data_IF_588536009748
#
_entry.id   IF_588536009748
#
_cell.length_a   1.000
_cell.length_b   1.000
_cell.length_c   1.000
_cell.angle_alpha   90.00
_cell.angle_beta   90.00
_cell.angle_gamma   90.00
#
_symmetry.space_group_name_H-M   'P 1'
#
loop_
_entity.id
_entity.type
_entity.pdbx_description
1 polymer ?
#
# COMPACT_ATOMS: atom_id res chain seq x y z
N UNK A 1 -26.77 10.34 -45.36
CA UNK A 1 -26.52 9.83 -44.09
C UNK A 1 -25.65 9.63 -43.14
N UNK A 2 -25.43 10.81 -42.69
CA UNK A 2 -24.25 10.73 -42.27
C UNK A 2 -23.79 10.54 -40.64
N UNK A 3 -22.93 9.50 -40.50
CA UNK A 3 -22.01 9.22 -39.43
C UNK A 3 -21.91 10.46 -38.54
N UNK A 4 -22.23 10.46 -37.38
CA UNK A 4 -21.54 11.34 -36.57
C UNK A 4 -20.10 10.54 -36.04
N UNK A 5 -19.24 11.31 -36.87
CA UNK A 5 -17.72 11.34 -36.09
C UNK A 5 -18.06 11.52 -34.88
N UNK A 6 -17.59 10.43 -33.75
CA UNK A 6 -17.43 10.26 -32.42
C UNK A 6 -16.25 11.41 -32.40
N UNK A 7 -16.30 12.39 -32.27
CA UNK A 7 -14.88 12.97 -31.91
C UNK A 7 -14.01 12.32 -30.43
N UNK A 8 -12.97 11.54 -31.10
CA UNK A 8 -11.81 11.42 -29.69
C UNK A 8 -11.67 12.45 -29.12
N UNK A 9 -12.14 12.72 -27.98
CA UNK A 9 -12.00 13.94 -26.96
C UNK A 9 -10.13 14.30 -27.20
N UNK A 10 -9.66 15.01 -27.65
CA UNK A 10 -7.98 15.12 -27.02
C UNK A 10 -7.90 14.41 -25.78
N UNK A 11 -6.96 13.90 -24.94
CA UNK A 11 -6.47 13.94 -24.02
C UNK A 11 -5.79 14.88 -23.73
N UNK A 12 -6.67 15.66 -22.80
CA UNK A 12 -6.37 16.71 -22.29
C UNK A 12 -4.75 16.62 -21.02
N UNK A 13 -4.03 17.43 -21.99
CA UNK A 13 -2.40 17.54 -21.21
C UNK A 13 -2.45 17.81 -20.27
N UNK A 14 -1.55 16.99 -19.19
CA UNK A 14 -1.99 17.66 -17.72
C UNK A 14 -1.34 19.21 -18.14
N UNK A 15 -1.89 20.04 -16.79
CA UNK A 15 -1.30 21.97 -17.08
C UNK A 15 0.01 22.27 -16.44
N UNK A 16 0.77 21.53 -16.56
CA UNK A 16 2.21 21.78 -15.83
C UNK A 16 3.13 20.58 -16.70
N UNK A 17 4.55 21.31 -16.23
CA UNK A 17 4.97 20.20 -17.20
C UNK A 17 4.85 18.63 -17.03
N UNK A 18 5.14 17.69 -18.15
CA UNK A 18 5.38 16.16 -17.78
C UNK A 18 6.28 16.10 -16.54
N UNK A 19 7.85 16.35 -16.20
CA UNK A 19 8.19 16.04 -15.27
C UNK A 19 7.98 16.23 -13.85
N UNK A 20 7.43 17.68 -13.59
CA UNK A 20 6.55 18.52 -12.80
C UNK A 20 5.52 17.34 -12.00
N UNK A 21 4.88 17.18 -13.37
CA UNK A 21 3.25 16.67 -12.80
C UNK A 21 3.68 15.28 -12.41
N UNK A 22 4.72 14.14 -12.88
CA UNK A 22 5.09 12.89 -12.51
C UNK A 22 5.38 12.90 -11.27
N UNK A 23 6.43 13.99 -11.29
CA UNK A 23 7.38 14.30 -9.73
C UNK A 23 6.33 14.52 -8.50
N UNK A 24 5.14 15.34 -8.42
CA UNK A 24 4.34 15.70 -7.67
C UNK A 24 3.78 14.66 -7.58
N UNK A 25 2.90 13.73 -8.51
CA UNK A 25 2.16 12.48 -8.38
C UNK A 25 3.10 11.86 -7.43
N UNK A 26 4.46 11.25 -7.78
CA UNK A 26 5.01 10.41 -7.52
C UNK A 26 5.14 10.90 -5.51
N UNK A 27 5.37 12.23 -5.20
CA UNK A 27 5.56 13.48 -4.26
C UNK A 27 4.38 12.37 -3.26
N UNK A 28 2.83 13.00 -4.02
CA UNK A 28 1.81 12.63 -2.79
C UNK A 28 1.97 11.41 -2.38
N UNK A 29 2.01 10.51 -3.63
CA UNK A 29 2.05 9.36 -3.26
C UNK A 29 3.34 8.54 -2.20
N UNK A 30 4.05 9.22 -2.35
CA UNK A 30 5.21 8.88 -1.29
C UNK A 30 4.92 8.80 0.00
N UNK A 31 3.75 10.51 0.45
CA UNK A 31 3.25 10.37 1.85
C UNK A 31 2.89 9.45 2.26
N UNK A 32 2.20 8.26 1.22
CA UNK A 32 1.62 6.78 2.44
C UNK A 32 2.63 6.30 2.99
N UNK A 33 3.77 5.80 1.93
CA UNK A 33 5.27 5.15 2.50
C UNK A 33 5.58 5.57 3.52
N UNK A 34 6.16 6.88 3.75
CA UNK A 34 6.42 7.72 4.72
C UNK A 34 5.73 7.66 6.06
N UNK A 35 4.53 8.05 5.79
CA UNK A 35 3.50 7.78 7.01
C UNK A 35 4.00 6.09 7.60
N UNK A 36 3.99 5.66 7.29
CA UNK A 36 3.97 3.89 7.70
C UNK A 36 5.62 3.56 7.94
N UNK A 37 6.02 3.88 7.34
CA UNK A 37 7.64 3.42 7.22
C UNK A 37 8.95 3.81 8.14
N UNK A 38 8.59 5.16 8.42
CA UNK A 38 9.37 6.01 8.88
C UNK A 38 9.62 6.11 10.35
N UNK A 39 8.57 5.43 10.59
CA UNK A 39 7.93 4.96 12.39
C UNK A 39 8.83 3.80 12.70
N UNK A 40 9.18 2.86 12.22
CA UNK A 40 9.79 1.82 12.35
C UNK A 40 10.85 1.55 12.92
N UNK A 41 11.53 2.33 13.11
CA UNK A 41 12.90 2.21 13.78
C UNK A 41 12.42 3.20 15.15
N UNK A 42 11.56 3.88 15.27
CA UNK A 42 11.03 4.45 16.44
C UNK A 42 10.32 3.86 17.07
N UNK A 43 9.44 2.88 17.17
CA UNK A 43 8.62 2.28 17.76
C UNK A 43 9.23 2.15 19.06
N UNK A 44 9.90 1.72 19.38
CA UNK A 44 10.80 1.00 21.11
C UNK A 44 10.81 2.13 21.79
N UNK A 45 11.25 3.46 21.10
CA UNK A 45 11.16 4.56 21.90
C UNK A 45 9.36 5.43 22.38
N UNK A 46 8.60 5.11 21.24
CA UNK A 46 6.78 5.68 21.36
C UNK A 46 6.79 4.56 22.43
N UNK A 47 7.09 3.46 22.57
CA UNK A 47 6.59 2.45 23.53
C UNK A 47 7.37 2.73 24.93
N UNK A 48 8.34 3.21 25.17
CA UNK A 48 9.31 3.67 26.55
C UNK A 48 7.77 5.16 26.89
N UNK A 49 8.31 5.73 25.70
CA UNK A 49 7.45 7.43 25.94
C UNK A 49 6.02 7.63 26.42
N UNK A 50 5.59 6.64 26.43
CA UNK A 50 3.77 6.87 26.08
C UNK A 50 3.72 5.37 26.89
N UNK A 51 4.23 4.65 27.73
CA UNK A 51 4.24 3.99 28.63
C UNK A 51 3.32 2.37 28.50
N UNK A 52 3.61 2.10 27.11
CA UNK A 52 3.44 0.86 26.52
C UNK A 52 3.50 -0.34 27.19
N UNK A 53 2.28 -0.85 27.70
CA UNK A 53 2.68 -2.22 28.66
C UNK A 53 3.32 -3.65 27.78
N UNK A 54 2.66 -3.85 26.29
CA UNK A 54 3.18 -4.81 25.88
C UNK A 54 4.04 -4.33 24.44
N UNK A 55 5.37 -5.01 24.61
CA UNK A 55 5.96 -4.81 22.97
C UNK A 55 5.22 -4.45 22.02
N UNK A 56 4.43 -5.74 21.75
CA UNK A 56 3.64 -6.15 20.76
C UNK A 56 2.43 -4.83 20.22
N UNK A 57 2.02 -4.27 21.01
CA UNK A 57 0.81 -3.06 20.90
C UNK A 57 2.09 -2.02 20.42
N UNK A 58 3.16 -1.92 20.07
CA UNK A 58 3.56 -0.80 19.45
C UNK A 58 3.32 -0.99 18.13
N UNK A 59 3.33 -2.06 17.66
CA UNK A 59 2.56 -2.33 16.05
C UNK A 59 1.37 -1.90 15.93
N UNK A 60 0.42 -1.65 16.79
CA UNK A 60 -0.83 -0.37 16.39
C UNK A 60 -0.73 0.69 15.97
N UNK A 61 0.98 1.38 16.58
CA UNK A 61 0.95 2.27 15.29
C UNK A 61 0.88 2.36 14.39
N UNK A 62 1.09 1.06 13.34
CA UNK A 62 0.81 0.71 11.97
C UNK A 62 0.02 0.41 11.42
N UNK A 63 -0.98 -0.58 12.71
CA UNK A 63 -2.14 -0.75 12.04
C UNK A 63 -3.00 -0.07 12.09
N UNK A 64 -2.83 1.47 13.17
CA UNK A 64 -3.96 2.52 13.28
C UNK A 64 -3.45 3.08 11.76
N UNK A 65 -3.07 3.83 11.75
CA UNK A 65 -2.78 4.00 10.33
C UNK A 65 -3.48 3.19 9.09
N UNK A 66 -3.12 2.20 9.03
CA UNK A 66 -3.49 1.37 7.83
C UNK A 66 -5.45 1.41 8.05
N UNK A 67 -5.65 1.13 8.81
CA UNK A 67 -7.18 1.27 8.95
C UNK A 67 -7.73 1.96 8.59
N UNK A 68 -7.11 3.44 9.15
CA UNK A 68 -7.44 4.82 8.50
C UNK A 68 -7.56 4.86 7.21
N UNK A 69 -6.46 4.67 6.60
CA UNK A 69 -6.08 4.43 5.03
C UNK A 69 -6.81 3.59 4.25
N UNK A 70 -7.19 2.39 4.73
CA UNK A 70 -7.88 0.98 4.14
C UNK A 70 -9.60 1.59 4.13
N UNK A 71 -10.09 2.17 5.24
CA UNK A 71 -11.23 2.47 5.52
C UNK A 71 -11.70 3.92 4.69
N UNK A 72 -11.13 4.86 4.36
CA UNK A 72 -11.03 5.98 4.04
C UNK A 72 -10.76 6.02 2.33
N UNK A 73 -10.66 4.88 2.05
CA UNK A 73 -10.59 4.58 0.38
C UNK A 73 -11.48 4.89 -0.79
N UNK A 74 -12.74 4.26 0.28
CA UNK A 74 -14.40 4.19 -0.07
C UNK A 74 -14.65 5.43 -0.14
N UNK A 75 -14.26 6.38 0.41
CA UNK A 75 -14.76 7.81 0.33
C UNK A 75 -14.60 8.86 -0.41
N UNK A 76 -12.86 8.88 -0.45
CA UNK A 76 -12.13 9.32 -1.76
C UNK A 76 -12.45 9.84 -2.86
N UNK A 77 -12.95 8.72 -3.54
CA UNK A 77 -12.93 8.67 -4.87
C UNK A 77 -14.49 9.63 -5.54
N UNK A 78 -15.97 8.81 -4.54
CA UNK A 78 -16.85 10.01 -4.42
C UNK A 78 -16.70 11.59 -4.43
N UNK A 79 -15.90 11.44 -3.48
CA UNK A 79 -15.94 13.35 -2.86
C UNK A 79 -15.08 13.86 -3.83
N UNK A 80 -13.99 13.29 -4.51
CA UNK A 80 -13.03 13.92 -5.78
C UNK A 80 -14.01 14.11 -6.95
N UNK A 81 -15.20 13.02 -7.15
CA UNK A 81 -15.66 13.06 -8.44
C UNK A 81 -17.01 13.88 -8.64
N UNK A 82 -17.30 14.65 -6.99
CA UNK A 82 -17.84 15.34 -6.88
C UNK A 82 -18.07 16.55 -6.53
N UNK A 83 -16.97 17.09 -5.69
CA UNK A 83 -16.15 18.51 -5.66
C UNK A 83 -15.29 19.15 -6.47
N UNK A 84 -14.65 17.79 -6.88
CA UNK A 84 -13.49 17.98 -7.76
C UNK A 84 -12.07 17.54 -7.41
N UNK A 85 -10.88 17.12 -7.93
CA UNK A 85 -9.42 16.59 -7.39
C UNK A 85 -9.43 18.13 -6.80
N UNK A 86 -8.85 19.18 -6.83
CA UNK A 86 -7.81 20.05 -6.36
C UNK A 86 -8.53 19.80 -4.86
N UNK A 87 -9.94 20.30 -4.64
CA UNK A 87 -10.18 20.88 -2.99
C UNK A 87 -9.98 19.72 -1.93
N UNK A 88 -10.59 18.56 -2.65
CA UNK A 88 -10.44 17.02 -1.93
C UNK A 88 -9.13 16.80 -1.47
N UNK A 89 -7.94 17.56 -2.57
CA UNK A 89 -6.66 16.68 -2.13
C UNK A 89 -6.34 17.96 -1.17
N UNK A 90 -6.44 18.98 -1.54
CA UNK A 90 -6.13 19.84 -0.62
C UNK A 90 -6.35 20.12 0.89
N UNK A 91 -7.71 19.52 0.84
CA UNK A 91 -8.31 19.43 2.45
C UNK A 91 -7.75 17.84 2.77
N UNK A 92 -7.16 17.21 2.13
CA UNK A 92 -6.75 15.91 2.62
C UNK A 92 -4.98 15.72 3.35
N UNK A 93 -4.84 16.58 2.51
CA UNK A 93 -3.29 17.23 2.45
C UNK A 93 -3.03 18.06 3.99
N UNK A 94 -3.92 19.17 4.23
CA UNK A 94 -4.49 19.95 5.14
C UNK A 94 -4.59 19.54 6.87
N UNK A 95 -5.38 18.14 6.63
CA UNK A 95 -5.96 17.19 7.61
C UNK A 95 -4.43 16.23 7.65
N UNK A 96 -3.58 16.09 7.02
CA UNK A 96 -2.51 14.91 7.33
C UNK A 96 -1.44 15.82 8.01
N UNK A 97 -1.45 17.02 7.46
CA UNK A 97 -0.22 18.45 8.15
C UNK A 97 -0.89 18.23 9.63
N UNK A 98 -2.38 18.56 10.04
CA UNK A 98 -3.10 18.77 11.25
C UNK A 98 -2.29 17.68 12.22
N UNK A 99 -2.65 16.02 11.46
CA UNK A 99 -2.98 14.82 12.47
C UNK A 99 -1.70 14.56 12.59
N UNK A 100 -0.76 15.02 11.52
CA UNK A 100 0.63 14.39 11.82
C UNK A 100 1.39 15.46 13.30
N UNK A 101 1.01 16.88 13.39
CA UNK A 101 0.77 17.50 14.55
C UNK A 101 0.37 17.13 15.84
N UNK A 102 -0.51 16.63 15.71
CA UNK A 102 -1.36 15.94 16.70
C UNK A 102 -0.53 15.17 17.20
N UNK A 103 -0.48 14.15 16.46
CA UNK A 103 0.44 12.62 16.68
C UNK A 103 2.04 13.20 17.58
N UNK A 104 2.38 13.97 16.75
CA UNK A 104 3.99 14.62 17.36
C UNK A 104 3.90 15.13 18.59
N UNK A 105 2.64 15.95 19.41
CA UNK A 105 2.16 16.13 20.67
C UNK A 105 1.76 15.34 21.60
N UNK A 106 1.16 14.11 20.84
CA UNK A 106 0.64 13.18 21.83
C UNK A 106 1.33 12.95 23.45
N UNK A 107 0.44 12.96 24.25
CA UNK A 107 1.16 12.69 25.82
C UNK A 107 0.46 11.54 25.92
N UNK A 108 -0.30 10.38 24.88
CA UNK A 108 -0.52 9.11 25.43
C UNK A 108 -0.49 8.50 24.05
N UNK A 109 -0.85 7.17 24.32
CA UNK A 109 -0.70 5.63 23.42
C UNK A 109 -2.03 5.83 22.67
N UNK A 110 -3.39 6.41 23.63
CA UNK A 110 -4.59 6.31 22.60
C UNK A 110 -4.70 7.37 21.37
N UNK A 111 -4.40 8.36 22.29
CA UNK A 111 -4.58 9.51 21.64
C UNK A 111 -3.29 9.28 20.10
N UNK A 112 -2.35 8.78 19.98
CA UNK A 112 -1.47 8.44 19.10
C UNK A 112 -2.41 7.78 17.69
N UNK A 113 -2.83 6.64 18.57
CA UNK A 113 -3.45 6.16 17.56
C UNK A 113 -4.54 6.06 17.12
N UNK A 114 -5.22 7.27 17.81
CA UNK A 114 -6.24 8.14 17.10
C UNK A 114 -5.70 9.14 16.20
N UNK A 115 -4.95 9.63 16.49
CA UNK A 115 -3.99 10.65 15.47
C UNK A 115 -3.57 9.55 14.32
N UNK A 116 -3.04 8.35 14.44
CA UNK A 116 -2.99 7.20 13.03
C UNK A 116 -3.91 7.06 12.75
N UNK A 117 -4.96 7.01 12.82
CA UNK A 117 -6.38 6.65 12.46
C UNK A 117 -6.62 7.96 11.22
N UNK A 118 -6.28 9.10 12.14
CA UNK A 118 -7.29 10.17 10.89
C UNK A 118 -5.68 11.14 10.09
N UNK A 119 -4.49 10.20 10.31
CA UNK A 119 -3.63 10.36 9.79
C UNK A 119 -3.16 9.24 8.40
N UNK A 120 -3.57 8.18 8.64
CA UNK A 120 -4.03 7.31 7.35
C UNK A 120 -5.33 7.65 6.94
N UNK A 121 -6.13 8.07 7.33
CA UNK A 121 -7.48 8.56 6.22
C UNK A 121 -7.20 9.52 5.43
N UNK A 122 -6.25 10.69 5.61
CA UNK A 122 -6.06 12.05 4.99
C UNK A 122 -4.94 11.11 4.00
N UNK A 123 -3.78 10.22 4.05
CA UNK A 123 -3.32 9.87 3.44
C UNK A 123 -3.88 8.78 2.39
N UNK A 124 -5.01 8.01 2.47
CA UNK A 124 -5.68 8.14 1.24
C UNK A 124 -6.52 8.63 0.38
N UNK A 125 -6.60 10.12 0.91
CA UNK A 125 -6.93 11.18 -0.36
C UNK A 125 -6.01 11.61 -0.96
N UNK A 126 -4.80 11.30 -0.48
CA UNK A 126 -3.44 11.38 -1.93
C UNK A 126 -3.09 10.43 -3.03
N UNK A 127 -3.42 9.14 -2.04
CA UNK A 127 -3.16 8.06 -3.36
C UNK A 127 -4.39 8.34 -4.22
N UNK A 128 -5.69 8.30 -3.42
CA UNK A 128 -6.85 7.91 -4.41
C UNK A 128 -7.47 8.79 -5.62
N UNK A 129 -6.42 10.50 -5.18
CA UNK A 129 -7.14 11.25 -6.23
C UNK A 129 -5.81 11.72 -7.05
N UNK A 130 -4.98 11.64 -6.71
CA UNK A 130 -3.55 11.30 -7.53
C UNK A 130 -3.38 10.29 -8.83
N UNK A 131 -4.10 9.32 -8.02
CA UNK A 131 -4.76 7.93 -9.18
C UNK A 131 -5.68 8.51 -10.33
N UNK A 132 -6.60 9.46 -9.61
CA UNK A 132 -7.74 9.80 -10.58
C UNK A 132 -7.31 11.09 -11.69
N UNK A 133 -6.56 11.73 -10.88
CA UNK A 133 -5.83 13.02 -11.68
C UNK A 133 -4.90 12.75 -12.99
N UNK A 134 -4.29 11.40 -12.80
CA UNK A 134 -3.49 11.01 -13.53
C UNK A 134 -3.91 10.61 -14.44
N UNK A 135 -5.46 9.72 -14.61
CA UNK A 135 -6.67 9.55 -15.62
C UNK A 135 -7.18 10.51 -16.30
N UNK A 136 -7.30 11.74 -15.35
CA UNK A 136 -7.73 12.76 -15.95
C UNK A 136 -7.16 13.49 -17.00
N UNK A 137 -5.92 13.46 -16.85
CA UNK A 137 -5.06 14.32 -17.53
C UNK A 137 -4.44 13.30 -18.61
N UNK A 138 -4.14 11.95 -18.49
CA UNK A 138 -3.70 11.49 -19.47
C UNK A 138 -4.94 9.54 -20.14
N UNK A 139 -4.68 9.49 -21.48
CA UNK A 139 -5.31 8.13 -21.79
C UNK A 139 -4.42 7.15 -22.69
N UNK A 140 -4.98 6.11 -22.51
CA UNK A 140 -3.96 5.26 -22.94
C UNK A 140 -2.10 4.63 -22.91
N UNK A 141 -1.59 5.04 -23.63
CA UNK A 141 0.09 4.41 -23.78
C UNK A 141 0.08 5.23 -22.94
N UNK A 142 -0.37 6.73 -22.66
CA UNK A 142 0.40 7.56 -21.78
C UNK A 142 0.03 7.69 -20.34
N UNK A 143 -1.13 7.22 -19.91
CA UNK A 143 -1.31 7.10 -18.66
C UNK A 143 -0.39 5.90 -18.24
N UNK A 144 -0.32 4.81 -18.79
CA UNK A 144 0.40 3.89 -18.09
C UNK A 144 2.00 4.13 -18.42
N UNK A 145 2.76 5.16 -19.72
CA UNK A 145 3.40 5.82 -18.87
C UNK A 145 3.98 6.88 -17.57
N UNK A 146 3.26 7.41 -17.01
CA UNK A 146 2.63 8.02 -16.23
C UNK A 146 3.05 7.07 -14.93
N UNK A 147 1.81 6.32 -14.75
CA UNK A 147 1.61 5.54 -13.69
C UNK A 147 2.93 4.77 -12.75
N UNK A 148 3.59 3.92 -14.62
CA UNK A 148 5.07 3.41 -14.00
C UNK A 148 5.90 4.49 -13.55
N UNK A 149 6.53 5.49 -13.96
CA UNK A 149 6.84 6.38 -13.21
C UNK A 149 6.50 6.57 -11.91
N UNK A 150 5.48 6.79 -11.60
CA UNK A 150 4.37 7.46 -10.21
C UNK A 150 5.02 6.07 -9.55
N UNK A 151 4.68 4.41 -9.90
CA UNK A 151 4.92 3.61 -8.69
C UNK A 151 6.33 3.16 -8.57
N UNK A 152 7.14 3.68 -9.58
CA UNK A 152 9.05 3.47 -9.78
C UNK A 152 9.19 4.08 -8.21
N UNK A 153 8.84 5.44 -8.14
CA UNK A 153 9.09 6.34 -6.45
C UNK A 153 8.06 5.65 -5.85
N UNK A 154 7.01 5.32 -6.18
CA UNK A 154 6.21 4.90 -4.94
C UNK A 154 7.01 3.49 -4.46
N UNK A 155 7.20 2.70 -4.55
CA UNK A 155 8.33 1.46 -4.51
C UNK A 155 9.53 1.92 -3.92
N UNK A 156 10.10 2.81 -4.26
CA UNK A 156 11.27 3.26 -3.77
C UNK A 156 11.42 4.01 -2.34
N UNK A 157 9.56 4.92 -2.29
CA UNK A 157 9.71 5.35 -0.88
C UNK A 157 9.64 4.44 0.35
N UNK A 158 9.64 3.19 0.41
CA UNK A 158 9.32 2.43 1.42
C UNK A 158 10.73 1.85 1.64
N UNK A 159 11.75 1.91 1.01
CA UNK A 159 13.08 1.86 1.30
C UNK A 159 14.02 2.66 1.81
N UNK A 160 13.73 3.60 1.55
CA UNK A 160 14.15 5.24 1.77
C UNK A 160 13.38 5.89 3.17
N UNK A 161 12.06 5.22 3.51
CA UNK A 161 11.65 6.03 4.55
C UNK A 161 11.84 5.33 6.25
N UNK A 162 12.40 3.96 6.62
CA UNK A 162 12.93 3.59 7.63
C UNK A 162 14.40 4.76 7.63
N UNK A 163 15.15 4.89 6.54
CA UNK A 163 16.65 5.52 6.74
C UNK A 163 16.27 6.65 6.64
N UNK A 164 15.01 7.54 6.57
CA UNK A 164 14.70 9.22 7.29
C UNK A 164 14.33 8.90 8.41
N UNK A 165 13.76 8.09 9.32
CA UNK A 165 13.35 7.80 10.53
C UNK A 165 14.77 7.49 11.62
N UNK A 166 15.24 6.81 10.49
CA UNK A 166 16.78 6.01 11.74
C UNK A 166 18.01 7.32 11.55
N UNK A 167 17.58 8.27 10.59
CA UNK A 167 18.61 9.18 10.76
C UNK A 167 18.15 10.53 11.14
N UNK A 168 16.61 10.80 11.77
CA UNK A 168 16.29 11.55 12.42
C UNK A 168 16.64 11.21 14.22
N UNK A 169 16.79 9.80 14.58
CA UNK A 169 16.78 9.61 15.63
C UNK A 169 18.51 9.55 16.32
N UNK A 170 19.28 8.96 14.96
CA UNK A 170 20.90 9.42 15.26
C UNK A 170 21.33 10.73 15.04
N UNK A 171 20.57 11.53 14.97
CA UNK A 171 20.67 13.11 15.52
C UNK A 171 20.35 13.63 16.38
N UNK A 172 19.94 13.02 17.47
CA UNK A 172 19.43 13.39 18.54
C UNK A 172 17.69 13.85 18.69
N UNK A 173 17.43 13.62 17.83
CA UNK A 173 16.10 13.62 17.18
C UNK A 173 14.95 12.59 18.25
N UNK A 174 14.01 12.94 18.70
CA UNK A 174 12.97 12.19 18.91
C UNK A 174 12.09 11.67 17.89
N UNK A 175 10.81 10.28 18.53
CA UNK A 175 10.24 10.16 17.61
C UNK A 175 8.96 11.38 17.37
N UNK A 176 9.04 12.63 18.26
CA UNK A 176 8.19 13.10 17.74
C UNK A 176 8.47 13.72 16.68
N UNK A 177 9.93 13.92 16.43
CA UNK A 177 10.53 14.76 15.27
C UNK A 177 10.35 14.64 14.16
N UNK A 178 10.12 12.73 14.16
CA UNK A 178 9.53 11.97 12.45
C UNK A 178 8.33 12.89 12.00
N UNK A 179 7.19 12.48 13.24
CA UNK A 179 6.20 12.97 13.09
C UNK A 179 5.63 14.13 12.05
N UNK A 180 6.48 15.64 13.16
CA UNK A 180 6.65 16.90 12.71
C UNK A 180 7.51 16.75 11.11
N UNK A 181 8.39 16.16 10.62
CA UNK A 181 8.89 15.70 9.59
C UNK A 181 8.09 15.45 8.12
N UNK A 182 7.18 14.58 8.99
CA UNK A 182 5.94 13.93 8.14
C UNK A 182 5.21 14.89 7.72
N UNK A 183 4.71 15.60 8.58
CA UNK A 183 3.94 17.10 8.17
C UNK A 183 4.64 18.46 7.47
N UNK A 184 5.48 18.33 7.79
CA UNK A 184 6.30 19.42 6.70
C UNK A 184 6.25 19.02 5.53
N UNK A 185 7.25 17.94 5.11
CA UNK A 185 7.10 17.37 4.12
C UNK A 185 5.47 17.06 3.47
N UNK A 186 4.46 17.06 3.95
CA UNK A 186 3.09 17.21 3.80
C UNK A 186 2.97 18.73 3.02
N UNK A 187 2.85 19.28 4.20
CA UNK A 187 2.73 20.85 3.89
C UNK A 187 3.75 21.47 2.38
N UNK A 188 4.98 21.14 2.33
CA UNK A 188 5.54 21.46 1.02
C UNK A 188 4.86 20.83 -0.09
N UNK A 189 4.61 19.48 -0.06
CA UNK A 189 3.69 18.48 -1.25
C UNK A 189 2.68 19.90 -1.52
N UNK A 190 2.04 19.86 -0.31
CA UNK A 190 0.81 20.68 -0.39
C UNK A 190 0.51 21.56 -1.26
N UNK A 191 1.57 22.62 -0.83
CA UNK A 191 1.71 23.63 -0.99
C UNK A 191 2.49 23.75 -3.13
N UNK A 192 3.67 22.66 -2.70
CA UNK A 192 3.62 22.96 -4.26
C UNK A 192 2.44 22.53 -5.28
N UNK A 193 1.30 21.29 -4.98
CA UNK A 193 0.22 21.23 -5.67
C UNK A 193 -0.40 22.20 -5.32
N UNK A 194 -0.79 23.47 -4.52
CA UNK A 194 -1.63 24.85 -4.40
C UNK A 194 -1.54 25.43 -5.57
N UNK A 195 -0.25 25.65 -5.06
CA UNK A 195 0.57 26.89 -6.48
C UNK A 195 0.77 26.86 -8.01
N UNK A 196 0.67 24.88 -8.13
CA UNK A 196 1.35 24.61 -9.59
C UNK A 196 0.14 23.79 -10.15
N UNK A 197 -0.78 23.02 -9.56
CA UNK A 197 -1.68 22.13 -9.89
C UNK A 197 -3.05 22.88 -9.91
N UNK A 198 -3.96 23.16 -10.99
CA UNK A 198 -5.09 23.44 -11.34
C UNK A 198 -6.19 22.36 -10.94
N UNK A 199 -7.52 22.78 -11.16
CA UNK A 199 -8.64 21.43 -11.32
C UNK A 199 -8.56 21.00 -12.29
N UNK A 200 -8.22 19.52 -12.53
CA UNK A 200 -8.04 18.68 -13.64
C UNK A 200 -9.41 18.06 -13.79
N UNK A 201 -10.85 18.06 -13.00
CA UNK A 201 -11.96 17.36 -13.34
C UNK A 201 -12.80 18.52 -13.84
N UNK A 202 -13.13 18.57 -15.21
CA UNK A 202 -13.91 19.37 -15.70
C UNK A 202 -15.52 19.57 -15.31
N UNK A 203 -15.89 21.73 -14.88
CA UNK A 203 -17.15 21.65 -14.08
C UNK A 203 -18.49 20.61 -14.48
N UNK A 204 -18.59 20.15 -16.14
CA UNK A 204 -19.35 19.45 -16.79
C UNK A 204 -19.33 18.19 -16.54
N UNK A 205 -18.10 17.68 -15.76
CA UNK A 205 -18.02 16.34 -15.17
C UNK A 205 -17.96 15.90 -14.16
N UNK A 206 -18.22 16.72 -13.28
CA UNK A 206 -19.01 16.43 -11.92
C UNK A 206 -20.29 15.54 -11.47
N UNK A 207 -19.69 14.68 -10.72
CA UNK A 207 -21.25 13.30 -10.73
C UNK A 207 -21.45 13.66 -9.10
N UNK A 208 -23.17 13.83 -9.21
CA UNK A 208 -23.50 14.20 -8.16
C UNK A 208 -23.80 12.69 -7.22
N UNK A 209 -22.65 12.43 -6.13
CA UNK A 209 -22.95 11.73 -4.79
C UNK A 209 -24.37 10.97 -4.58
N UNK A 210 -24.47 10.23 -5.46
CA UNK A 210 -25.67 9.00 -5.60
C UNK A 210 -25.27 7.64 -5.01
N UNK A 211 -25.42 7.80 -3.90
CA UNK A 211 -25.33 6.57 -2.94
C UNK A 211 -25.76 4.95 -3.97
N UNK A 212 -27.24 4.96 -3.74
CA UNK A 212 -27.48 4.09 -4.73
C UNK A 212 -26.53 3.40 -6.20
N UNK A 213 -26.04 4.91 -6.03
CA UNK A 213 -25.30 3.78 -7.70
C UNK A 213 -24.04 3.79 -7.25
N UNK A 214 -23.02 4.20 -6.26
CA UNK A 214 -21.81 3.02 -5.43
C UNK A 214 -22.35 2.11 -5.03
N UNK A 215 -23.59 1.96 -4.42
CA UNK A 215 -23.35 0.63 -3.77
C UNK A 215 -23.94 -0.49 -4.97
N UNK A 216 -24.38 0.17 -6.19
CA UNK A 216 -24.50 -1.07 -7.39
C UNK A 216 -23.70 -1.18 -7.88
N UNK A 217 -22.68 -0.58 -8.20
CA UNK A 217 -21.18 -0.58 -8.68
C UNK A 217 -20.87 -1.47 -7.92
N UNK A 218 -20.81 -0.94 -6.60
CA UNK A 218 -19.75 -2.53 -5.23
C UNK A 218 -21.09 -4.06 -5.48
N UNK A 219 -21.79 -3.30 -5.82
CA UNK A 219 -22.78 -5.14 -6.09
C UNK A 219 -21.93 -5.44 -7.41
N UNK A 220 -22.14 -4.86 -8.17
CA UNK A 220 -21.41 -5.71 -9.33
C UNK A 220 -20.37 -6.09 -9.05
N UNK A 221 -18.90 -5.28 -8.93
CA UNK A 221 -17.74 -5.90 -8.39
C UNK A 221 -17.87 -7.38 -7.53
N UNK A 222 -19.10 -7.36 -6.65
CA UNK A 222 -18.31 -8.51 -5.86
C UNK A 222 -19.63 -9.62 -6.24
N UNK A 223 -20.37 -9.58 -7.38
CA UNK A 223 -20.94 -10.70 -8.03
C UNK A 223 -19.65 -11.32 -8.92
N UNK A 224 -18.73 -10.84 -9.44
CA UNK A 224 -18.01 -11.17 -10.49
C UNK A 224 -16.73 -12.06 -9.55
N UNK A 225 -16.86 -13.36 -9.99
CA UNK A 225 -16.23 -14.27 -9.02
C UNK A 225 -14.70 -13.79 -9.18
N UNK A 226 -14.19 -13.34 -10.17
CA UNK A 226 -13.06 -13.31 -10.24
C UNK A 226 -12.38 -11.86 -9.76
N UNK A 227 -12.83 -11.14 -9.81
CA UNK A 227 -13.03 -9.58 -9.03
C UNK A 227 -12.87 -9.91 -7.60
N UNK A 228 -14.35 -10.89 -7.33
CA UNK A 228 -14.47 -11.03 -5.22
C UNK A 228 -12.96 -11.95 -5.11
N UNK A 229 -12.35 -13.53 -5.90
CA UNK A 229 -11.65 -13.97 -5.57
C UNK A 229 -9.88 -13.31 -5.77
N UNK A 230 -9.74 -12.64 -6.54
CA UNK A 230 -8.24 -12.42 -6.84
C UNK A 230 -8.25 -10.85 -5.66
N UNK A 231 -9.75 -10.08 -5.27
CA UNK A 231 -8.83 -9.03 -4.19
C UNK A 231 -9.10 -9.78 -3.19
N UNK A 232 -9.82 -10.86 -2.75
CA UNK A 232 -9.41 -11.74 -1.24
C UNK A 232 -8.20 -12.29 -1.10
N UNK A 233 -8.22 -12.87 -2.53
CA UNK A 233 -5.84 -13.17 -2.54
C UNK A 233 -5.54 -12.23 -2.53
N UNK A 234 -5.26 -11.53 -2.72
CA UNK A 234 -4.78 -9.93 -2.66
C UNK A 234 -4.40 -9.55 -0.82
N UNK A 235 -5.86 -9.64 -0.54
CA UNK A 235 -5.84 -9.38 1.27
C UNK A 235 -5.28 -10.30 1.79
N UNK A 236 -5.54 -11.14 1.89
CA UNK A 236 -4.76 -12.22 2.31
C UNK A 236 -3.41 -12.14 2.44
N UNK A 237 -2.28 -12.30 1.44
CA UNK A 237 -1.10 -12.11 0.99
C UNK A 237 -0.45 -10.50 1.71
N UNK A 238 -1.46 -9.29 1.37
CA UNK A 238 -1.36 -8.18 2.08
C UNK A 238 -1.10 -8.54 3.86
N UNK A 239 -1.99 -9.10 4.13
CA UNK A 239 -2.33 -9.44 6.05
C UNK A 239 -0.58 -9.77 5.81
N UNK A 240 0.10 -10.82 5.33
CA UNK A 240 1.19 -11.50 5.61
C UNK A 240 2.56 -10.23 5.41
N UNK A 241 2.58 -9.43 4.59
CA UNK A 241 3.54 -8.33 4.11
C UNK A 241 3.02 -7.57 5.78
N UNK A 242 1.48 -6.64 6.20
CA UNK A 242 1.74 -5.83 7.61
C UNK A 242 2.17 -6.53 8.06
N UNK A 243 1.80 -7.84 8.52
CA UNK A 243 2.49 -9.02 9.70
C UNK A 243 4.11 -8.16 9.75
N UNK A 244 4.89 -8.83 8.76
CA UNK A 244 6.17 -8.23 8.43
C UNK A 244 6.49 -6.84 8.63
N UNK A 245 5.68 -6.11 7.89
CA UNK A 245 6.15 -4.82 8.70
C UNK A 245 6.17 -4.49 9.66
N UNK A 246 4.86 -5.11 10.36
CA UNK A 246 4.49 -4.50 12.06
C UNK A 246 5.79 -5.25 13.13
N UNK A 247 5.89 -6.48 13.04
CA UNK A 247 7.53 -7.19 13.09
C UNK A 247 8.77 -6.86 13.14
N UNK A 248 9.12 -6.54 11.98
CA UNK A 248 10.27 -6.35 11.47
C UNK A 248 11.40 -5.62 12.38
N UNK A 249 10.67 -4.74 13.09
CA UNK A 249 11.59 -3.77 14.08
C UNK A 249 11.52 -4.93 15.75
N UNK A 250 10.54 -5.78 16.10
CA UNK A 250 11.07 -6.39 16.97
C UNK A 250 11.92 -7.88 16.39
N UNK A 251 11.58 -8.15 15.20
CA UNK A 251 12.30 -9.51 15.06
C UNK A 251 14.23 -8.97 14.63
N UNK A 252 14.56 -7.55 14.39
CA UNK A 252 15.59 -7.48 14.64
C UNK A 252 16.37 -7.24 15.54
N UNK A 253 15.48 -6.42 16.95
CA UNK A 253 16.04 -6.18 17.83
C UNK A 253 16.04 -7.19 19.29
N UNK A 254 14.84 -8.27 19.04
CA UNK A 254 14.59 -9.34 20.38
C UNK A 254 15.32 -10.81 19.68
N UNK A 255 15.09 -10.89 18.54
CA UNK A 255 15.20 -12.12 17.60
C UNK A 255 17.09 -12.36 17.46
N UNK A 256 17.28 -11.49 16.57
CA UNK A 256 18.37 -11.35 16.27
C UNK A 256 19.82 -10.05 16.51
N UNK A 257 19.02 -9.12 17.76
CA UNK A 257 19.87 -8.60 18.16
C UNK A 257 20.53 -7.63 17.49
N UNK A 258 20.19 -7.47 16.68
CA UNK A 258 20.90 -6.23 15.55
C UNK A 258 19.86 -5.04 15.14
N UNK A 259 19.19 -4.38 15.80
CA UNK A 259 18.37 -2.71 15.76
C UNK A 259 18.77 -2.18 14.58
N UNK A 260 20.60 -1.98 14.46
CA UNK A 260 21.10 -1.00 13.61
C UNK A 260 20.99 -1.91 12.10
N UNK A 261 20.73 -3.12 11.73
CA UNK A 261 20.52 -3.66 10.99
C UNK A 261 18.63 -3.89 9.87
N UNK A 262 18.36 -3.11 10.91
CA UNK A 262 16.50 -2.84 10.39
C UNK A 262 16.18 -2.23 9.14
N UNK A 263 17.42 -1.05 8.88
CA UNK A 263 16.86 -0.07 7.83
C UNK A 263 17.58 -0.93 6.35
N UNK A 264 18.75 -1.46 6.49
CA UNK A 264 19.55 -2.33 5.13
C UNK A 264 18.60 -3.69 5.12
N UNK A 265 18.42 -4.19 5.85
CA UNK A 265 17.35 -5.79 5.57
C UNK A 265 16.08 -5.38 5.14
N UNK A 266 15.18 -4.35 5.44
CA UNK A 266 14.16 -3.70 5.22
C UNK A 266 14.26 -3.43 3.82
N UNK A 267 15.44 -2.55 3.88
CA UNK A 267 15.23 -1.47 2.28
C UNK A 267 15.91 -3.14 1.07
N UNK A 268 16.65 -4.15 1.45
CA UNK A 268 16.99 -5.31 0.44
C UNK A 268 15.67 -5.59 0.52
N UNK A 269 15.01 -6.07 1.51
CA UNK A 269 13.67 -7.09 1.19
C UNK A 269 12.58 -6.35 0.68
N UNK A 270 12.01 -4.67 0.87
CA UNK A 270 11.46 -4.28 -0.28
C UNK A 270 11.77 -3.60 -1.85
N UNK A 271 13.29 -3.98 -1.88
CA UNK A 271 14.15 -3.86 -2.98
C UNK A 271 13.54 -5.01 -4.03
N UNK A 272 13.45 -6.41 -3.19
CA UNK A 272 13.06 -7.15 -3.83
C UNK A 272 11.52 -7.54 -4.44
N UNK A 273 10.83 -6.56 -3.82
CA UNK A 273 9.71 -6.67 -4.32
C UNK A 273 9.14 -5.82 -5.60
N UNK A 274 9.78 -4.95 -5.27
CA UNK A 274 10.13 -4.06 -6.40
C UNK A 274 10.88 -4.77 -7.86
N UNK A 275 12.20 -5.17 -7.65
CA UNK A 275 12.42 -6.10 -8.94
C UNK A 275 11.76 -7.13 -9.24
N UNK A 276 10.45 -8.06 -8.45
CA UNK A 276 9.81 -9.23 -8.86
C UNK A 276 8.36 -8.20 -9.88
N UNK A 277 8.15 -7.07 -8.98
CA UNK A 277 7.05 -6.26 -9.89
C UNK A 277 7.53 -5.71 -11.19
N UNK A 278 8.86 -5.16 -10.98
CA UNK A 278 9.25 -4.93 -12.11
C UNK A 278 10.00 -6.02 -13.60
N UNK A 279 10.29 -7.17 -13.00
CA UNK A 279 10.43 -8.44 -13.48
C UNK A 279 8.82 -9.11 -14.44
N UNK A 280 8.07 -8.55 -13.70
CA UNK A 280 6.69 -8.85 -14.19
C UNK A 280 6.09 -7.83 -15.36
N UNK A 281 6.62 -7.05 -15.09
CA UNK A 281 6.14 -6.02 -16.50
C UNK A 281 7.15 -6.55 -17.70
N UNK A 282 8.04 -6.93 -17.57
CA UNK A 282 8.94 -7.81 -18.52
C UNK A 282 8.63 -9.15 -19.31
N UNK A 283 8.36 -10.15 -18.53
CA UNK A 283 7.51 -11.42 -18.56
C UNK A 283 6.13 -11.33 -19.11
N UNK A 284 5.54 -10.89 -18.63
CA UNK A 284 3.82 -10.81 -18.87
C UNK A 284 3.36 -11.08 -20.01
N UNK A 285 3.78 -10.10 -20.53
CA UNK A 285 3.42 -10.55 -22.30
C UNK A 285 3.55 -11.61 -23.11
N UNK A 286 4.61 -12.16 -22.25
CA UNK A 286 5.13 -13.97 -22.76
C UNK A 286 4.34 -15.12 -22.35
N UNK A 287 4.00 -14.81 -20.55
CA UNK A 287 3.45 -15.96 -19.76
C UNK A 287 2.49 -15.81 -19.61
N UNK A 288 1.47 -14.71 -19.68
CA UNK A 288 0.92 -14.16 -19.46
C UNK A 288 0.33 -14.15 -17.56
N UNK A 289 -0.56 -13.22 -17.30
CA UNK A 289 -0.88 -13.46 -15.96
C UNK A 289 -0.98 -14.36 -14.98
N UNK A 290 -1.91 -15.30 -15.14
CA UNK A 290 -2.56 -16.49 -14.85
C UNK A 290 -1.08 -17.28 -14.12
N UNK A 291 -0.48 -17.58 -15.21
CA UNK A 291 0.63 -18.25 -15.38
C UNK A 291 1.65 -17.67 -13.89
N UNK A 292 2.05 -16.59 -13.84
CA UNK A 292 3.57 -15.79 -13.36
C UNK A 292 2.47 -15.94 -12.00
N UNK A 293 1.06 -15.18 -11.80
CA UNK A 293 1.10 -14.92 -10.59
C UNK A 293 0.41 -16.68 -9.98
N UNK A 294 0.52 -17.38 -10.17
CA UNK A 294 -0.03 -18.76 -9.43
C UNK A 294 1.33 -19.26 -9.45
N UNK A 295 2.22 -19.20 -10.22
CA UNK A 295 3.74 -19.82 -10.21
C UNK A 295 3.94 -18.98 -8.77
N UNK A 296 4.23 -17.15 -8.73
CA UNK A 296 4.62 -17.11 -8.13
C UNK A 296 4.05 -16.71 -6.38
N UNK A 297 2.45 -17.23 -6.11
CA UNK A 297 1.68 -17.47 -5.43
C UNK A 297 2.10 -19.06 -4.79
N UNK A 298 2.66 -19.88 -5.80
CA UNK A 298 2.33 -21.38 -4.93
C UNK A 298 4.40 -21.15 -4.15
N UNK A 299 4.96 -20.89 -5.32
CA UNK A 299 6.39 -20.49 -4.82
C UNK A 299 6.77 -19.33 -3.33
N UNK A 300 5.71 -18.58 -2.86
CA UNK A 300 5.52 -17.84 -2.13
C UNK A 300 5.16 -18.72 -0.60
N UNK A 301 4.06 -19.40 -0.88
CA UNK A 301 4.08 -20.34 0.02
C UNK A 301 4.82 -21.97 0.29
N UNK A 302 5.81 -22.23 -0.74
CA UNK A 302 6.27 -23.28 -0.49
C UNK A 302 7.64 -22.34 0.67
N UNK A 303 8.47 -21.37 -0.03
CA UNK A 303 9.54 -20.97 0.40
C UNK A 303 8.80 -20.54 2.13
N UNK A 304 7.85 -19.72 2.20
CA UNK A 304 7.16 -19.79 3.69
C UNK A 304 7.01 -20.84 4.75
N UNK A 305 6.61 -22.05 3.89
CA UNK A 305 6.74 -23.51 4.27
C UNK A 305 8.43 -23.97 4.57
N UNK A 306 9.04 -23.48 3.68
CA UNK A 306 10.71 -23.61 4.02
C UNK A 306 11.69 -23.23 5.27
N UNK A 307 11.01 -21.56 5.06
CA UNK A 307 10.95 -20.67 6.56
C UNK A 307 10.73 -20.91 7.90
N UNK A 308 9.45 -21.62 7.75
CA UNK A 308 8.72 -21.94 8.97
C UNK A 308 9.89 -23.20 9.55
N UNK A 309 10.19 -24.01 8.55
CA UNK A 309 10.63 -25.17 8.80
C UNK A 309 11.93 -25.31 9.55
N UNK A 310 13.13 -23.78 8.67
CA UNK A 310 14.32 -23.26 9.32
C UNK A 310 14.52 -22.42 10.24
N UNK A 311 13.26 -22.20 10.95
CA UNK A 311 13.30 -21.59 12.07
C UNK A 311 12.79 -22.50 13.40
N UNK A 312 11.49 -23.57 12.78
CA UNK A 312 11.21 -24.32 13.85
C UNK A 312 12.37 -25.49 14.22
N UNK A 313 13.78 -25.86 13.31
CA UNK A 313 14.52 -26.69 13.35
C UNK A 313 15.76 -25.45 14.42
N UNK A 314 15.42 -24.43 14.47
CA UNK A 314 16.65 -23.52 15.10
C UNK A 314 17.73 -23.30 14.05
N UNK A 315 17.77 -23.39 13.02
CA UNK A 315 18.47 -23.14 12.35
C UNK A 315 18.37 -22.02 11.78
N UNK A 316 17.42 -20.92 11.87
CA UNK A 316 17.87 -19.31 11.63
C UNK A 316 18.63 -18.35 11.43
N UNK A 317 19.32 -18.00 10.76
CA UNK A 317 20.54 -16.88 10.40
C UNK A 317 19.61 -15.21 10.55
N UNK A 318 20.45 -14.15 10.48
CA UNK A 318 19.98 -12.90 10.08
C UNK A 318 20.23 -13.26 8.36
N UNK A 319 21.11 -14.09 7.75
CA UNK A 319 20.98 -14.23 6.43
C UNK A 319 20.17 -15.09 5.87
N UNK A 320 19.94 -16.45 6.49
CA UNK A 320 18.79 -17.06 6.15
C UNK A 320 17.15 -16.22 5.76
N UNK A 321 17.01 -15.62 6.89
CA UNK A 321 16.17 -14.47 7.67
C UNK A 321 16.01 -13.48 6.42
N UNK A 322 16.90 -12.99 5.91
CA UNK A 322 16.49 -12.00 5.03
C UNK A 322 16.46 -12.46 3.49
N UNK A 323 17.34 -13.67 3.22
CA UNK A 323 17.35 -14.23 1.70
C UNK A 323 16.04 -14.54 1.51
N UNK A 324 15.19 -15.53 2.43
CA UNK A 324 14.18 -16.33 2.78
C UNK A 324 12.53 -15.23 2.34
N UNK A 325 13.39 -14.34 2.95
CA UNK A 325 12.20 -13.18 3.13
C UNK A 325 12.35 -12.07 1.79
N UNK A 326 13.30 -11.89 0.94
CA UNK A 326 13.81 -11.45 0.06
C UNK A 326 12.76 -12.44 -1.03
N UNK A 327 13.24 -12.92 -1.35
CA UNK A 327 12.70 -14.00 -1.92
C UNK A 327 11.04 -14.42 -2.28
N UNK A 328 10.68 -14.29 -0.85
CA UNK A 328 8.87 -14.29 -0.55
C UNK A 328 8.30 -12.69 -1.54
N UNK A 329 9.29 -11.82 -1.04
CA UNK A 329 8.45 -10.11 -1.38
C UNK A 329 8.90 -10.31 -2.93
N UNK A 330 9.63 -10.56 -3.57
CA UNK A 330 10.13 -10.94 -4.81
C UNK A 330 8.75 -12.00 -5.58
N UNK A 331 8.37 -12.81 -4.92
CA UNK A 331 6.83 -13.40 -5.26
C UNK A 331 5.77 -12.70 -5.25
N UNK A 332 5.68 -12.05 -3.93
CA UNK A 332 4.40 -10.97 -3.84
C UNK A 332 4.55 -10.03 -4.40
N UNK A 333 5.67 -9.09 -5.27
CA UNK A 333 5.30 -8.11 -6.12
C UNK A 333 4.78 -8.90 -7.45
N UNK A 334 5.34 -10.35 -8.20
CA UNK A 334 5.07 -10.74 -9.01
C UNK A 334 3.76 -11.45 -8.74
N UNK A 335 3.34 -11.68 -8.00
CA UNK A 335 1.97 -12.25 -8.09
C UNK A 335 0.28 -11.00 -7.74
N UNK A 336 0.59 -10.04 -6.40
CA UNK A 336 -0.17 -8.99 -6.41
C UNK A 336 -0.11 -8.40 -7.40
N UNK A 337 0.36 -7.68 -8.26
CA UNK A 337 0.59 -6.75 -9.45
C UNK A 337 -0.83 -7.64 -10.67
N UNK A 338 -0.61 -8.79 -10.84
CA UNK A 338 -1.25 -9.88 -11.70
C UNK A 338 -2.74 -10.12 -10.71
N UNK A 339 -2.87 -10.10 -9.58
CA UNK A 339 -4.09 -10.41 -8.87
C UNK A 339 -4.96 -8.99 -9.22
N UNK A 340 -4.50 -7.89 -8.88
CA UNK A 340 -5.09 -6.44 -9.24
C UNK A 340 -5.45 -5.96 -10.52
N UNK A 341 -4.54 -6.84 -11.54
CA UNK A 341 -5.57 -6.53 -12.89
C UNK A 341 -6.24 -7.60 -13.07
N UNK A 342 -6.52 -8.74 -12.68
CA UNK A 342 -7.34 -9.76 -13.30
C UNK A 342 -9.06 -9.36 -12.63
N UNK A 343 -8.67 -9.15 -11.07
CA UNK A 343 -9.53 -8.51 -10.52
C UNK A 343 -10.31 -7.50 -10.83
N UNK A 344 -9.21 -6.42 -11.64
CA UNK A 344 -10.23 -5.20 -12.69
C UNK A 344 -10.44 -5.75 -13.87
N UNK A 345 -10.32 -7.12 -14.39
CA UNK A 345 -10.32 -7.08 -15.81
C UNK A 345 -11.66 -6.59 -16.83
N UNK A 346 -12.99 -6.97 -15.93
CA UNK A 346 -14.57 -6.74 -16.15
C UNK A 346 -14.65 -5.47 -15.53
N UNK A 347 -13.71 -4.91 -15.14
CA UNK A 347 -14.28 -3.59 -14.43
C UNK A 347 -14.40 -2.20 -14.93
N UNK A 348 -13.98 -2.48 -16.24
CA UNK A 348 -13.49 -1.00 -17.06
C UNK A 348 -14.83 0.33 -16.32
N UNK A 349 -16.31 -0.34 -16.79
CA UNK A 349 -17.12 0.86 -16.50
C UNK A 349 -17.26 1.41 -15.07
N UNK A 350 -17.20 0.47 -14.15
CA UNK A 350 -16.70 0.76 -12.50
C UNK A 350 -15.49 0.91 -12.18
N UNK A 351 -14.21 1.13 -13.05
CA UNK A 351 -12.96 0.85 -12.59
C UNK A 351 -12.64 1.70 -11.31
N UNK A 352 -13.28 2.80 -11.18
CA UNK A 352 -13.14 4.03 -9.89
C UNK A 352 -13.50 3.58 -8.54
N UNK A 353 -14.94 2.81 -8.50
CA UNK A 353 -15.15 2.52 -8.00
C UNK A 353 -15.16 1.03 -7.05
N UNK A 354 -14.59 0.38 -8.04
CA UNK A 354 -14.09 -0.99 -7.90
C UNK A 354 -12.42 -1.04 -7.63
N UNK A 355 -11.79 0.16 -7.77
CA UNK A 355 -10.51 -0.14 -7.33
C UNK A 355 -10.58 0.63 -5.88
N UNK A 356 -11.59 1.50 -5.69
CA UNK A 356 -11.51 1.33 -4.09
C UNK A 356 -12.23 0.75 -3.49
N UNK A 357 -13.21 -0.22 -3.73
CA UNK A 357 -13.21 -1.49 -2.67
C UNK A 357 -12.30 -2.23 -3.22
N UNK A 358 -11.93 -3.15 -4.01
CA UNK A 358 -10.38 -3.57 -3.69
C UNK A 358 -9.64 -2.93 -3.18
N UNK A 359 -9.40 -1.43 -2.57
CA UNK A 359 -8.08 -0.98 -2.17
C UNK A 359 -8.64 -1.20 -0.88
N UNK A 360 -10.27 -0.86 -0.70
CA UNK A 360 -10.74 -0.82 0.83
C UNK A 360 -10.17 -2.56 1.30
N UNK A 361 -10.66 -3.21 0.77
CA UNK A 361 -10.34 -4.50 1.28
C UNK A 361 -9.29 -5.48 1.54
N UNK A 362 -8.37 -5.27 0.38
CA UNK A 362 -7.01 -5.76 0.22
C UNK A 362 -6.27 -4.91 1.92
N UNK A 363 -6.35 -3.49 1.88
CA UNK A 363 -5.53 -2.75 2.72
C UNK A 363 -6.59 -3.26 4.38
N UNK A 364 -7.78 -2.82 4.55
CA UNK A 364 -8.20 -3.54 5.90
C UNK A 364 -8.04 -4.58 6.30
N UNK A 365 -8.80 -6.08 5.52
CA UNK A 365 -8.37 -6.91 5.63
C UNK A 365 -6.75 -7.52 6.10
N UNK A 366 -5.99 -6.87 5.02
CA UNK A 366 -4.38 -6.95 5.32
C UNK A 366 -3.69 -6.03 6.82
N UNK A 367 -4.62 -5.18 6.94
CA UNK A 367 -4.23 -4.80 8.48
C UNK A 367 -4.53 -5.40 9.60
N UNK A 368 -5.83 -5.95 9.61
CA UNK A 368 -6.39 -6.63 10.46
C UNK A 368 -5.86 -8.36 10.74
N UNK A 369 -5.11 -8.83 9.57
CA UNK A 369 -4.68 -10.15 9.41
C UNK A 369 -3.09 -9.87 10.13
N UNK A 370 -2.32 -8.82 9.83
CA UNK A 370 -1.32 -7.97 10.08
C UNK A 370 -0.85 -8.34 11.55
N UNK A 371 -2.06 -7.58 12.21
CA UNK A 371 -2.02 -7.04 13.79
C UNK A 371 -2.82 -7.80 14.16
N UNK A 372 -3.30 -9.14 13.86
CA UNK A 372 -2.98 -10.53 14.43
C UNK A 372 -2.05 -11.32 14.62
N UNK A 373 -1.57 -11.18 13.49
CA UNK A 373 0.35 -12.10 13.15
C UNK A 373 1.27 -11.21 14.01
N UNK A 374 1.43 -9.90 13.97
CA UNK A 374 2.03 -8.80 14.91
C UNK A 374 1.86 -9.34 16.10
N UNK A 375 0.92 -9.38 16.81
CA UNK A 375 -0.02 -9.45 18.39
C UNK A 375 0.37 -11.03 18.52
N UNK A 376 0.83 -11.61 17.60
CA UNK A 376 1.27 -13.28 18.46
C UNK A 376 2.67 -13.30 18.35
N UNK A 377 3.31 -12.22 18.24
CA UNK A 377 5.04 -12.18 18.88
C UNK A 377 5.44 -12.56 19.68
N UNK A 378 6.08 -14.00 19.85
CA UNK A 378 6.33 -14.50 20.92
C UNK A 378 8.08 -14.65 21.60
N UNK A 379 8.65 -13.82 20.54
CA UNK A 379 10.32 -13.68 20.58
C UNK A 379 10.65 -14.49 19.71
N UNK A 380 9.88 -15.03 18.53
CA UNK A 380 10.30 -15.61 17.88
C UNK A 380 9.77 -15.18 16.06
N UNK A 381 10.42 -16.25 14.95
CA UNK A 381 9.84 -15.58 13.98
C UNK A 381 8.92 -16.56 13.52
N UNK A 382 8.33 -17.63 14.29
CA UNK A 382 7.39 -18.24 14.02
C UNK A 382 5.92 -18.02 13.83
N UNK A 383 5.52 -17.10 14.38
CA UNK A 383 4.40 -16.71 14.65
C UNK A 383 3.92 -15.83 12.47
N UNK A 384 5.34 -14.77 12.75
CA UNK A 384 5.19 -14.37 11.18
C UNK A 384 5.56 -15.69 10.34
N UNK A 385 6.01 -16.54 10.27
CA UNK A 385 6.20 -17.57 9.15
C UNK A 385 5.00 -18.86 9.49
N UNK A 386 4.31 -18.55 9.86
CA UNK A 386 3.16 -19.39 10.35
C UNK A 386 1.83 -18.38 9.70
N UNK A 387 1.91 -17.61 9.92
CA UNK A 387 1.21 -16.19 9.11
C UNK A 387 1.20 -16.39 7.44
N UNK A 388 2.40 -16.34 7.07
CA UNK A 388 3.02 -16.25 5.66
C UNK A 388 2.49 -17.84 4.93
N UNK A 389 2.78 -18.79 6.03
CA UNK A 389 2.10 -19.93 5.52
C UNK A 389 0.52 -20.62 5.16
N UNK A 390 -0.20 -19.86 6.65
CA UNK A 390 -1.65 -19.50 6.00
C UNK A 390 -2.11 -18.76 5.01
N UNK A 391 -1.55 -17.68 5.38
CA UNK A 391 -2.30 -16.78 4.30
C UNK A 391 -1.73 -16.59 3.04
N UNK A 392 -0.89 -17.37 2.37
CA UNK A 392 -0.11 -18.35 1.25
C UNK A 392 -1.06 -19.23 0.75
N UNK A 393 -1.39 -20.24 1.86
CA UNK A 393 -2.27 -21.17 1.44
C UNK A 393 -4.12 -21.02 1.10
N UNK A 394 -4.02 -20.32 2.14
CA UNK A 394 -5.46 -19.79 1.86
C UNK A 394 -5.69 -19.25 0.26
N UNK A 395 -5.03 -18.18 0.43
CA UNK A 395 -4.46 -17.37 -1.04
C UNK A 395 -4.42 -18.78 -2.00
N UNK A 396 -3.59 -19.51 -2.42
CA UNK A 396 -3.99 -20.56 -3.02
C UNK A 396 -5.53 -20.94 -3.38
N UNK A 397 -6.00 -21.78 -1.94
CA UNK A 397 -7.33 -22.04 -2.34
C UNK A 397 -8.47 -21.54 -3.23
N UNK A 398 -8.55 -20.32 -2.89
CA UNK A 398 -9.33 -18.65 -2.98
C UNK A 398 -8.62 -18.81 -4.78
N UNK A 399 -7.66 -18.80 -4.94
CA UNK A 399 -7.33 -18.59 -6.18
C UNK A 399 -7.48 -19.75 -7.00
N UNK A 400 -7.65 -21.26 -6.51
CA UNK A 400 -7.81 -22.44 -6.86
C UNK A 400 -9.55 -22.56 -7.00
N UNK A 401 -10.55 -21.93 -6.39
CA UNK A 401 -11.86 -22.15 -5.84
C UNK A 401 -12.10 -21.19 -7.22
N UNK A 402 -11.38 -19.85 -7.40
CA UNK A 402 -12.32 -18.95 -8.41
C UNK A 402 -11.47 -19.17 -9.85
N UNK A 403 -11.03 -20.11 -9.98
CA UNK A 403 -10.17 -20.96 -11.54
C UNK A 403 -10.99 -21.96 -11.26
N UNK A 404 -11.33 -22.46 -10.93
CA UNK A 404 -12.42 -23.97 -10.61
C UNK A 404 -11.44 -25.06 -11.06
N UNK A 405 -10.37 -25.06 -10.10
CA UNK A 405 -9.56 -25.97 -10.35
C UNK A 405 -8.53 -25.81 -11.79
N UNK A 406 -8.14 -24.71 -12.25
CA UNK A 406 -8.00 -24.65 -13.86
C UNK A 406 -6.90 -23.91 -13.75
N UNK A 407 -5.87 -24.01 -12.76
CA UNK A 407 -4.82 -22.74 -12.57
C UNK A 407 -3.67 -23.08 -13.39
N UNK A 408 -2.78 -21.91 -13.76
CA UNK A 408 -2.14 -22.10 -14.63
C UNK A 408 -2.12 -21.95 -16.03
N UNK A 409 -3.41 -21.79 -16.41
CA UNK A 409 -4.07 -21.55 -17.92
C UNK A 409 -3.15 -20.55 -18.44
N UNK A 410 -2.54 -20.58 -19.23
CA UNK A 410 -2.12 -19.41 -20.24
C UNK A 410 -3.66 -18.13 -20.65
N UNK A 411 -3.82 -16.91 -20.55
CA UNK A 411 -4.42 -16.13 -20.36
C UNK A 411 -4.81 -15.76 -22.31
#
# INVERSE_FOLDING_TARGET
MDSPSRTIASAQQAPIGFVEFVTLAAALMALTALGIDSMLPALPAIGTSLSVESANHRQFVITAFLIGFGTAQLLYGPLSDRYGRRPVLLVALGFYVTTSGIAAISGSFALLLVARVAMGTAAAGSRVVTVAMVRDCYAGRAMARVMSLVFIVFMAAPIFAPAVGQAILAAGGSWRTIFWGCGVIAAAVGLWFALRMPETLGTGERQPLRAARVIGDYGTMLRDRAAVGYTIATGLLSGALFGFIGSIQQVMSDVFHRPELLTPVFAGVAGTMAIGSFLNSRIVMRLGTRVISHTALTLLTLVAAIHLAVTLLGLETLWSFAVLQALMMACFGLATSNFSAMAMEKMGAIAGTASSLQGFVTTLVGALIGAAIGQAFDGSTVPLYSGFLLMGGLSVAVVAITERGRMFRPS
#
